data_IF_904359926311
#
_entry.id   IF_904359926311
#
_cell.length_a   1.000
_cell.length_b   1.000
_cell.length_c   1.000
_cell.angle_alpha   90.00
_cell.angle_beta   90.00
_cell.angle_gamma   90.00
#
_symmetry.space_group_name_H-M   'P 1'
#
loop_
_entity.id
_entity.type
_entity.pdbx_description
1 polymer ?
#
# COMPACT_ATOMS: atom_id res chain seq x y z
N UNK A 1 -3.72 -36.48 70.26
CA UNK A 1 -5.69 -35.98 70.19
C UNK A 1 -6.45 -36.40 69.12
N UNK A 2 -6.87 -36.78 69.51
CA UNK A 2 -8.66 -36.60 69.92
C UNK A 2 -9.06 -35.95 68.85
N UNK A 3 -10.15 -35.96 68.44
CA UNK A 3 -11.64 -36.22 68.55
C UNK A 3 -12.39 -34.66 68.35
N UNK A 4 -13.70 -34.66 67.79
CA UNK A 4 -14.11 -35.32 66.71
C UNK A 4 -15.77 -34.80 66.87
N UNK A 5 -16.51 -35.65 66.00
CA UNK A 5 -18.05 -35.65 66.21
C UNK A 5 -18.49 -34.21 65.29
N UNK A 6 -19.41 -34.56 64.15
CA UNK A 6 -20.63 -35.10 64.23
C UNK A 6 -22.02 -33.70 64.01
N UNK A 7 -22.94 -33.68 63.68
CA UNK A 7 -23.96 -34.53 62.96
C UNK A 7 -24.53 -33.78 62.05
N UNK A 8 -25.19 -34.27 60.51
CA UNK A 8 -26.11 -35.35 60.26
C UNK A 8 -27.45 -35.18 60.87
N UNK A 9 -28.37 -35.81 60.11
CA UNK A 9 -28.81 -36.62 58.97
C UNK A 9 -29.39 -35.65 57.59
N UNK A 10 -30.66 -35.66 56.81
CA UNK A 10 -31.45 -36.33 56.65
C UNK A 10 -32.18 -35.78 55.38
N UNK A 11 -33.09 -36.53 54.64
CA UNK A 11 -33.83 -37.71 54.10
C UNK A 11 -33.24 -37.98 52.52
N UNK A 12 -33.11 -39.51 51.72
CA UNK A 12 -33.85 -40.52 51.96
C UNK A 12 -35.13 -40.31 50.73
N UNK A 13 -34.76 -40.74 49.38
CA UNK A 13 -35.47 -41.32 48.34
C UNK A 13 -34.60 -41.18 47.34
N UNK A 14 -33.84 -41.99 46.60
CA UNK A 14 -34.98 -43.64 46.31
C UNK A 14 -36.34 -43.24 45.88
N UNK A 15 -36.30 -43.48 44.20
CA UNK A 15 -36.91 -44.52 43.54
C UNK A 15 -37.03 -44.05 41.77
N UNK A 16 -36.96 -45.67 41.42
CA UNK A 16 -37.49 -45.67 40.03
C UNK A 16 -36.57 -44.78 38.91
N UNK A 17 -36.19 -45.51 37.88
CA UNK A 17 -36.08 -45.83 36.54
C UNK A 17 -37.44 -46.08 35.79
N UNK A 18 -37.91 -44.72 34.96
CA UNK A 18 -39.22 -44.87 33.86
C UNK A 18 -39.40 -43.48 33.52
N UNK A 19 -39.79 -43.01 32.17
CA UNK A 19 -39.82 -44.36 31.35
C UNK A 19 -40.93 -43.42 29.88
N UNK A 20 -40.55 -43.24 28.93
CA UNK A 20 -41.03 -42.72 27.59
C UNK A 20 -41.85 -41.56 27.58
N UNK A 21 -41.28 -40.23 26.41
CA UNK A 21 -42.41 -39.92 26.42
C UNK A 21 -43.10 -37.96 26.60
N UNK A 22 -43.02 -37.42 25.45
CA UNK A 22 -43.71 -36.06 25.31
C UNK A 22 -43.96 -34.67 26.28
N UNK A 23 -42.95 -34.08 26.59
CA UNK A 23 -43.00 -32.38 26.36
C UNK A 23 -41.95 -32.00 25.17
N UNK A 24 -42.27 -31.04 24.48
CA UNK A 24 -41.96 -30.17 23.35
C UNK A 24 -41.19 -28.92 23.73
N UNK A 25 -40.77 -28.11 22.84
CA UNK A 25 -40.67 -27.36 22.85
C UNK A 25 -39.31 -26.60 23.67
N UNK A 26 -38.21 -26.60 23.86
CA UNK A 26 -37.46 -25.84 24.26
C UNK A 26 -35.50 -26.14 23.34
N UNK A 27 -35.33 -25.73 22.42
CA UNK A 27 -33.48 -25.31 22.13
C UNK A 27 -33.77 -25.14 20.39
N UNK A 28 -34.29 -23.82 20.44
CA UNK A 28 -34.17 -23.21 18.62
C UNK A 28 -33.44 -21.77 18.92
N UNK A 29 -32.68 -21.71 19.06
CA UNK A 29 -32.01 -20.41 19.58
C UNK A 29 -30.66 -20.42 19.29
N UNK A 30 -29.68 -21.39 19.06
CA UNK A 30 -28.33 -21.14 19.22
C UNK A 30 -27.27 -21.53 17.48
N UNK A 31 -28.18 -20.44 16.72
CA UNK A 31 -27.43 -20.81 15.26
C UNK A 31 -27.49 -19.11 14.29
N UNK A 32 -27.54 -18.32 14.58
CA UNK A 32 -26.81 -17.43 14.09
C UNK A 32 -26.03 -16.04 14.76
N UNK A 33 -24.80 -16.18 14.63
CA UNK A 33 -23.73 -15.18 14.57
C UNK A 33 -22.69 -16.18 14.18
N UNK A 34 -22.16 -15.99 12.54
CA UNK A 34 -20.51 -15.30 12.55
C UNK A 34 -20.98 -14.50 10.87
N UNK A 35 -22.17 -14.23 10.50
CA UNK A 35 -22.56 -13.58 9.26
C UNK A 35 -21.64 -12.29 9.08
N UNK A 36 -22.14 -11.33 9.79
CA UNK A 36 -21.27 -9.75 10.22
C UNK A 36 -19.79 -9.70 10.11
N UNK A 37 -18.82 -10.81 10.76
CA UNK A 37 -17.89 -10.83 10.68
C UNK A 37 -17.09 -11.34 9.28
N UNK A 38 -17.76 -12.04 8.41
CA UNK A 38 -17.44 -12.12 7.08
C UNK A 38 -18.04 -10.93 6.14
N UNK A 39 -19.17 -10.13 6.16
CA UNK A 39 -19.39 -9.46 5.64
C UNK A 39 -17.99 -8.14 6.22
N UNK A 40 -17.83 -7.57 7.58
CA UNK A 40 -16.82 -7.01 7.32
C UNK A 40 -15.25 -7.08 6.91
N UNK A 41 -15.02 -8.36 7.15
CA UNK A 41 -13.91 -8.69 6.10
C UNK A 41 -14.13 -9.03 4.64
N UNK A 42 -15.16 -9.51 3.86
CA UNK A 42 -15.52 -9.25 2.74
C UNK A 42 -15.21 -7.42 1.98
N UNK A 43 -16.06 -6.44 2.79
CA UNK A 43 -16.09 -5.04 2.53
C UNK A 43 -14.45 -4.83 2.51
N UNK A 44 -13.94 -5.38 3.42
CA UNK A 44 -11.86 -4.46 3.65
C UNK A 44 -11.56 -5.61 2.67
N UNK A 45 -11.93 -6.68 2.12
CA UNK A 45 -11.08 -7.45 1.12
C UNK A 45 -11.48 -7.06 -0.50
N UNK A 46 -12.71 -6.08 -0.27
CA UNK A 46 -13.34 -5.91 -1.67
C UNK A 46 -12.71 -4.40 -1.68
N UNK A 47 -12.53 -3.52 -0.83
CA UNK A 47 -12.07 -2.14 -0.54
C UNK A 47 -10.40 -2.33 -0.72
N UNK A 48 -9.84 -3.86 -0.29
CA UNK A 48 -8.23 -3.85 -0.65
C UNK A 48 -8.37 -4.44 -1.99
N UNK A 49 -9.14 -5.16 -2.67
CA UNK A 49 -9.23 -5.36 -4.01
C UNK A 49 -9.45 -4.10 -4.85
N UNK A 50 -10.34 -3.70 -4.40
CA UNK A 50 -10.45 -1.82 -5.76
C UNK A 50 -9.57 -0.96 -5.46
N UNK A 51 -8.91 -1.00 -4.54
CA UNK A 51 -7.70 -0.23 -4.25
C UNK A 51 -6.68 -1.17 -4.63
N UNK A 52 -6.58 -2.23 -5.35
CA UNK A 52 -5.89 -2.79 -6.13
C UNK A 52 -6.53 -2.66 -7.69
N UNK A 53 -5.97 -2.27 -8.90
CA UNK A 53 -4.33 -2.20 -9.20
C UNK A 53 -3.95 -1.44 -9.81
N UNK A 54 -4.91 0.24 -9.61
CA UNK A 54 -4.52 1.31 -10.46
C UNK A 54 -2.92 2.05 -10.20
N UNK A 55 -1.92 1.74 -10.93
CA UNK A 55 -0.86 2.58 -10.59
C UNK A 55 -0.52 3.95 -10.81
N UNK A 56 0.54 4.69 -10.13
CA UNK A 56 0.98 6.05 -10.59
C UNK A 56 0.72 6.26 -12.23
N UNK A 57 1.47 5.20 -13.33
CA UNK A 57 1.96 5.46 -14.13
C UNK A 57 0.20 5.12 -14.91
N UNK A 58 -1.16 4.42 -14.50
CA UNK A 58 -2.07 4.11 -15.70
C UNK A 58 -2.81 5.37 -15.78
N UNK A 59 -2.76 4.96 -17.77
CA UNK A 59 -3.87 5.80 -17.77
C UNK A 59 -3.10 7.47 -17.64
N UNK A 60 -1.78 8.15 -17.47
CA UNK A 60 -1.18 9.00 -17.79
C UNK A 60 -0.85 9.29 -18.84
N UNK A 61 -0.81 10.67 -19.08
CA UNK A 61 -0.38 11.35 -20.34
C UNK A 61 1.25 11.26 -20.39
N UNK A 62 2.04 11.06 -21.25
CA UNK A 62 3.64 11.66 -21.71
C UNK A 62 3.52 13.23 -20.41
N UNK A 63 4.96 13.00 -20.01
CA UNK A 63 5.31 14.04 -19.30
C UNK A 63 5.67 15.40 -20.06
N UNK A 64 5.34 16.52 -20.18
CA UNK A 64 5.37 17.58 -20.95
C UNK A 64 6.44 18.84 -20.24
N UNK A 65 7.03 19.57 -21.30
CA UNK A 65 8.39 19.96 -20.74
C UNK A 65 8.16 21.04 -20.05
N UNK A 66 6.71 21.43 -19.67
CA UNK A 66 6.40 22.72 -18.25
C UNK A 66 6.09 21.70 -17.36
N UNK A 67 5.84 20.46 -17.44
CA UNK A 67 5.59 19.63 -16.02
C UNK A 67 6.70 18.95 -15.49
N UNK A 68 7.73 18.73 -16.16
CA UNK A 68 9.42 18.78 -16.00
C UNK A 68 9.75 19.77 -15.23
N UNK A 69 9.98 20.98 -16.19
CA UNK A 69 10.46 22.32 -15.39
C UNK A 69 9.81 22.77 -13.69
N UNK A 70 8.84 22.57 -13.87
CA UNK A 70 7.95 23.15 -12.51
C UNK A 70 8.10 21.89 -12.02
N UNK A 71 8.24 20.57 -12.01
CA UNK A 71 8.94 19.30 -11.08
C UNK A 71 10.13 19.55 -10.43
N UNK A 72 11.49 20.05 -11.20
CA UNK A 72 12.64 20.35 -11.32
C UNK A 72 12.81 21.46 -9.92
N UNK A 73 12.04 22.54 -10.50
CA UNK A 73 11.85 23.59 -9.18
C UNK A 73 11.57 22.85 -7.52
N UNK A 74 10.51 22.04 -7.11
CA UNK A 74 9.84 21.49 -6.38
C UNK A 74 11.03 20.21 -5.95
N UNK A 75 11.50 19.33 -6.74
CA UNK A 75 11.85 18.16 -6.06
C UNK A 75 13.14 18.42 -5.09
N UNK A 76 14.11 19.30 -5.19
CA UNK A 76 14.94 19.63 -4.29
C UNK A 76 14.57 19.71 -2.82
N UNK A 77 13.61 20.56 -2.87
CA UNK A 77 12.24 21.11 -1.70
C UNK A 77 11.85 19.67 -0.86
N UNK A 78 11.20 18.97 -1.73
CA UNK A 78 10.44 17.77 -1.46
C UNK A 78 11.54 16.69 -1.06
N UNK A 79 12.57 16.44 -1.60
CA UNK A 79 13.62 15.71 -1.07
C UNK A 79 14.27 15.83 0.25
N UNK A 80 14.67 17.10 0.34
CA UNK A 80 14.72 17.62 1.96
C UNK A 80 14.07 17.96 3.54
N UNK A 81 12.46 18.31 2.48
CA UNK A 81 11.76 17.64 3.40
C UNK A 81 11.54 15.90 4.33
N UNK A 82 11.16 15.34 2.80
CA UNK A 82 11.36 13.57 3.04
C UNK A 82 12.52 13.59 3.95
N UNK A 83 13.88 14.10 3.61
CA UNK A 83 14.43 13.14 4.37
C UNK A 83 14.82 13.63 5.93
N UNK A 84 14.14 14.71 6.20
CA UNK A 84 13.80 15.49 7.62
C UNK A 84 12.66 14.56 8.01
N UNK A 85 11.66 13.95 7.30
CA UNK A 85 10.36 13.57 8.05
C UNK A 85 10.74 11.71 7.91
N UNK A 86 11.32 11.55 7.53
CA UNK A 86 11.81 9.69 7.47
C UNK A 86 10.90 9.39 6.06
N UNK A 87 10.41 10.13 5.23
CA UNK A 87 9.38 9.78 4.58
C UNK A 87 10.04 8.97 3.38
N UNK A 88 9.09 7.37 3.21
CA UNK A 88 9.52 6.39 2.30
C UNK A 88 9.11 6.92 0.91
N UNK A 89 9.46 7.10 -0.19
CA UNK A 89 8.61 7.96 -1.71
C UNK A 89 10.09 6.63 -2.73
N UNK A 90 9.53 5.91 -3.27
CA UNK A 90 10.69 4.51 -3.72
C UNK A 90 9.64 3.63 -5.39
N UNK A 91 9.88 3.78 -6.20
CA UNK A 91 9.64 2.45 -7.24
C UNK A 91 9.14 1.57 -6.40
N UNK A 92 8.03 0.71 -6.35
CA UNK A 92 7.95 -0.95 -6.64
C UNK A 92 7.03 -1.46 -7.57
N UNK A 93 7.12 -2.63 -7.20
CA UNK A 93 6.40 -3.62 -8.31
C UNK A 93 4.58 -4.16 -7.48
N UNK A 94 3.83 -3.66 -8.13
CA UNK A 94 2.38 -3.91 -7.79
C UNK A 94 2.27 -4.57 -8.64
N UNK A 95 1.60 -6.12 -8.33
CA UNK A 95 1.20 -6.92 -9.08
C UNK A 95 1.38 -7.33 -10.58
N UNK A 96 3.29 -6.89 -10.23
CA UNK A 96 3.87 -7.16 -11.90
C UNK A 96 3.84 -5.98 -12.65
N UNK A 97 2.81 -4.96 -12.70
CA UNK A 97 3.22 -3.68 -12.84
C UNK A 97 4.53 -2.85 -12.42
N UNK A 98 4.93 -2.22 -12.50
CA UNK A 98 5.69 -0.93 -12.21
C UNK A 98 4.69 0.22 -11.60
N UNK A 99 5.20 0.62 -10.68
CA UNK A 99 4.12 1.75 -9.89
C UNK A 99 5.60 2.71 -8.62
N UNK A 100 4.88 3.13 -7.98
CA UNK A 100 5.79 4.27 -6.71
C UNK A 100 5.24 4.12 -5.57
N UNK A 101 5.57 3.56 -4.43
CA UNK A 101 5.24 4.19 -3.34
C UNK A 101 5.52 5.42 -2.62
N UNK A 102 4.27 5.97 -2.09
CA UNK A 102 4.54 7.61 -1.16
C UNK A 102 3.77 7.14 -0.13
N UNK A 103 3.39 8.11 1.10
CA UNK A 103 2.85 8.03 2.46
C UNK A 103 1.56 9.16 1.88
N UNK A 104 1.14 8.91 2.68
CA UNK A 104 -0.18 9.89 2.70
C UNK A 104 0.40 11.27 2.71
N UNK A 105 0.94 11.56 3.85
CA UNK A 105 1.70 12.82 4.42
C UNK A 105 2.98 13.03 3.25
N UNK A 106 3.53 12.98 2.26
CA UNK A 106 4.15 12.98 1.07
C UNK A 106 2.87 13.62 0.12
N UNK A 107 1.70 12.76 0.03
CA UNK A 107 1.08 13.42 -0.76
C UNK A 107 0.36 14.96 -0.72
N UNK A 108 -0.03 14.90 0.98
CA UNK A 108 0.04 16.05 1.76
C UNK A 108 0.81 17.32 1.07
N UNK A 109 1.69 16.87 1.84
CA UNK A 109 3.16 17.86 1.10
C UNK A 109 2.91 18.45 -0.27
N UNK A 110 2.64 17.42 -1.09
CA UNK A 110 2.43 17.61 -2.75
C UNK A 110 1.54 18.54 -2.95
N UNK A 111 0.57 18.34 -2.37
CA UNK A 111 -0.89 19.15 -2.50
C UNK A 111 -0.58 20.38 -2.22
N UNK A 112 0.09 20.85 -1.04
CA UNK A 112 0.48 22.02 -0.66
C UNK A 112 1.17 22.85 -1.30
N UNK A 113 2.24 21.77 -2.40
CA UNK A 113 2.95 22.63 -3.29
C UNK A 113 1.64 22.89 -4.52
N UNK A 114 0.93 22.66 -4.62
CA UNK A 114 -0.01 23.26 -6.10
C UNK A 114 -0.07 21.63 -6.67
N UNK A 115 0.68 20.65 -6.77
CA UNK A 115 0.50 19.70 -7.38
C UNK A 115 -0.43 18.51 -6.85
N UNK A 116 -0.96 17.81 -8.29
CA UNK A 116 -1.46 16.32 -7.81
C UNK A 116 -0.26 15.62 -7.46
N UNK A 117 -0.31 14.41 -6.30
CA UNK A 117 0.12 13.55 -6.05
C UNK A 117 0.56 12.17 -7.02
N UNK A 118 -0.30 11.99 -7.66
CA UNK A 118 -0.10 11.08 -8.89
C UNK A 118 0.44 11.24 -9.91
N UNK A 119 0.13 12.45 -9.92
CA UNK A 119 1.08 13.38 -11.85
C UNK A 119 2.43 13.33 -11.01
N UNK A 120 2.75 13.92 -10.41
CA UNK A 120 4.04 14.11 -9.27
C UNK A 120 4.76 13.02 -9.11
N UNK A 121 4.71 11.88 -8.82
CA UNK A 121 4.95 10.51 -8.44
C UNK A 121 5.15 9.60 -9.54
N UNK A 122 4.18 10.18 -10.69
CA UNK A 122 4.21 9.43 -12.53
C UNK A 122 5.84 10.38 -12.81
N UNK A 123 5.86 12.00 -12.74
CA UNK A 123 7.17 12.48 -13.39
C UNK A 123 8.00 11.71 -12.47
N UNK A 124 8.02 12.00 -11.29
CA UNK A 124 9.45 11.42 -10.44
C UNK A 124 10.06 10.13 -11.30
N UNK A 125 8.89 8.92 -11.08
CA UNK A 125 9.44 7.46 -11.54
C UNK A 125 9.68 7.64 -13.46
N UNK A 126 8.78 8.37 -14.11
CA UNK A 126 9.35 8.29 -15.85
C UNK A 126 10.26 9.11 -15.64
N UNK A 127 10.67 10.00 -15.25
CA UNK A 127 12.03 11.08 -15.39
C UNK A 127 13.16 10.53 -14.63
N UNK A 128 12.79 9.37 -13.39
CA UNK A 128 14.20 8.76 -12.89
C UNK A 128 14.31 7.64 -14.46
N UNK A 129 13.59 7.23 -14.59
CA UNK A 129 13.50 5.81 -15.94
C UNK A 129 14.04 6.40 -17.07
N UNK A 130 13.80 7.69 -17.20
CA UNK A 130 14.35 8.10 -18.77
C UNK A 130 15.91 9.06 -18.19
N UNK A 131 16.17 9.22 -17.07
CA UNK A 131 17.34 9.53 -16.74
C UNK A 131 18.23 7.90 -16.96
N UNK A 132 18.18 7.13 -16.25
CA UNK A 132 18.74 5.87 -16.44
C UNK A 132 18.90 5.59 -17.68
N UNK A 133 17.69 5.51 -18.51
CA UNK A 133 18.04 5.31 -19.90
C UNK A 133 19.06 6.26 -21.15
N UNK A 134 19.02 6.90 -20.35
CA UNK A 134 20.08 8.05 -21.54
C UNK A 134 21.24 7.92 -20.60
N UNK A 135 21.50 7.72 -19.36
CA UNK A 135 22.97 7.82 -19.25
C UNK A 135 23.63 6.56 -19.32
N UNK A 136 22.94 5.12 -19.45
CA UNK A 136 23.58 3.70 -19.48
C UNK A 136 23.33 3.37 -21.03
N UNK A 137 22.90 4.83 -21.54
CA UNK A 137 22.91 4.64 -22.82
C UNK A 137 21.67 3.89 -24.02
N UNK A 138 21.20 4.18 -25.13
CA UNK A 138 20.49 3.85 -25.78
C UNK A 138 20.04 1.85 -26.35
N UNK A 139 21.33 1.17 -25.47
CA UNK A 139 21.28 -0.39 -25.50
C UNK A 139 20.62 -0.72 -24.41
N UNK A 140 19.71 -0.89 -24.05
CA UNK A 140 19.02 -1.35 -22.69
C UNK A 140 18.75 -2.75 -22.65
N UNK A 141 19.67 -3.41 -23.49
CA UNK A 141 19.99 -4.69 -24.01
C UNK A 141 20.17 -5.86 -22.40
N UNK A 142 20.91 -5.47 -21.59
CA UNK A 142 21.09 -5.94 -20.54
C UNK A 142 19.59 -6.45 -19.03
N UNK A 143 19.83 -5.00 -18.37
CA UNK A 143 19.11 -4.80 -16.84
C UNK A 143 18.15 -3.69 -16.80
N UNK A 144 16.99 -3.77 -17.44
CA UNK A 144 15.61 -3.25 -17.32
C UNK A 144 15.64 -3.94 -15.86
N UNK A 145 15.28 -2.92 -14.71
CA UNK A 145 14.49 -3.30 -13.94
C UNK A 145 13.43 -3.16 -14.10
N UNK A 146 12.41 -4.48 -12.97
CA UNK A 146 10.81 -5.01 -13.90
C UNK A 146 9.84 -3.72 -13.34
N UNK A 147 10.29 -3.07 -12.24
CA UNK A 147 9.25 -1.73 -11.05
C UNK A 147 9.92 -0.53 -12.07
N UNK A 148 10.80 -0.62 -13.11
CA UNK A 148 11.05 0.39 -13.97
C UNK A 148 9.94 1.01 -15.19
N UNK A 149 9.47 1.86 -14.76
CA UNK A 149 8.11 2.71 -15.39
C UNK A 149 8.20 2.58 -16.97
N UNK A 150 7.31 2.19 -17.74
CA UNK A 150 7.52 3.03 -19.42
C UNK A 150 8.04 4.38 -19.48
N UNK A 151 8.62 4.65 -20.89
CA UNK A 151 8.58 5.94 -20.96
C UNK A 151 9.15 6.23 -22.63
N UNK A 152 8.40 6.93 -22.98
CA UNK A 152 8.76 7.64 -24.36
C UNK A 152 9.38 8.26 -25.23
N UNK A 153 9.44 8.10 -26.54
CA UNK A 153 10.56 8.50 -27.22
C UNK A 153 10.70 10.40 -27.05
N UNK A 154 8.93 10.66 -26.87
CA UNK A 154 9.21 12.38 -26.43
C UNK A 154 9.74 12.58 -25.54
N UNK A 155 9.18 11.47 -24.48
CA UNK A 155 9.83 11.63 -22.77
C UNK A 155 11.49 11.65 -22.36
N UNK A 156 12.26 10.59 -23.36
CA UNK A 156 13.19 10.78 -23.94
C UNK A 156 14.19 12.07 -24.65
N UNK A 157 13.49 12.50 -25.38
CA UNK A 157 13.92 13.62 -25.77
C UNK A 157 14.10 14.67 -24.98
N UNK A 158 12.86 14.77 -24.11
CA UNK A 158 12.97 15.55 -22.94
C UNK A 158 13.85 15.97 -21.72
N UNK A 159 14.11 14.27 -21.53
CA UNK A 159 14.92 14.00 -20.42
C UNK A 159 16.33 14.36 -20.93
N UNK A 160 17.00 14.12 -22.31
CA UNK A 160 18.12 14.56 -23.31
C UNK A 160 18.05 16.28 -23.04
N UNK A 161 17.33 16.68 -23.56
CA UNK A 161 17.24 18.58 -23.28
C UNK A 161 17.48 18.68 -22.19
N UNK A 162 16.73 18.30 -21.07
CA UNK A 162 17.07 18.62 -19.72
C UNK A 162 18.30 18.36 -18.44
N UNK A 163 18.97 17.77 -19.14
CA UNK A 163 19.74 16.71 -18.46
C UNK A 163 20.98 16.96 -17.55
N UNK A 164 21.10 17.83 -17.75
CA UNK A 164 21.86 19.11 -17.00
C UNK A 164 21.29 19.42 -15.58
N UNK A 165 20.05 20.38 -15.78
CA UNK A 165 19.41 20.19 -15.15
C UNK A 165 18.86 19.49 -13.91
N UNK A 166 18.25 18.13 -14.55
CA UNK A 166 18.06 17.04 -14.08
C UNK A 166 18.94 16.24 -13.01
N UNK A 167 20.18 16.16 -13.59
CA UNK A 167 21.37 16.10 -12.72
C UNK A 167 21.41 16.72 -11.29
N UNK A 168 21.19 18.04 -11.58
CA UNK A 168 21.79 18.80 -10.28
C UNK A 168 20.72 18.73 -9.27
N UNK A 169 19.04 18.48 -9.83
CA UNK A 169 18.44 18.27 -9.20
C UNK A 169 18.28 16.51 -7.97
N UNK A 170 18.80 15.76 -9.38
CA UNK A 170 19.00 14.14 -9.32
C UNK A 170 20.31 13.66 -7.87
N UNK A 171 21.47 14.26 -8.10
CA UNK A 171 22.26 14.45 -7.15
C UNK A 171 22.63 14.66 -5.86
N UNK A 172 20.94 15.00 -5.37
CA UNK A 172 20.61 14.79 -3.53
C UNK A 172 19.82 13.93 -3.71
N UNK A 173 19.89 12.51 -4.21
CA UNK A 173 19.03 11.13 -3.93
C UNK A 173 19.86 10.21 -2.78
N UNK A 174 19.33 9.84 -2.33
CA UNK A 174 20.10 8.41 -1.38
C UNK A 174 20.13 7.39 -2.91
N UNK A 175 21.93 6.79 -2.46
CA UNK A 175 21.83 5.60 -4.27
C UNK A 175 20.67 4.51 -4.13
N UNK A 176 19.94 4.08 -4.77
CA UNK A 176 19.26 3.04 -5.17
C UNK A 176 20.25 1.94 -4.83
N UNK A 177 20.40 1.06 -3.60
CA UNK A 177 21.03 -0.35 -3.31
C UNK A 177 20.30 -1.01 -4.64
N UNK A 178 21.15 -1.56 -5.69
CA UNK A 178 20.96 -3.22 -6.41
C UNK A 178 20.71 -4.31 -5.82
#
# INVERSE_FOLDING_TARGET
MNNGYHRTPTLLRRLFRAGLALVAVLVATLSLTPVLAQDALAARAVQKKAAQAVTVYENQPPVTDKELVGFLEILPRFRAWAKEHKEEAHPVLRNGKADFLYSPQAAEWVRAQGWDPVRFFCVMGRMAAALVIVEEGNDMSGTRPRDMPGVTEEELALARRHLGTMLKAGGNAPPINR
#
